data_IF_037996287931
#
_entry.id   IF_037996287931
#
_cell.length_a   1.000
_cell.length_b   1.000
_cell.length_c   1.000
_cell.angle_alpha   90.00
_cell.angle_beta   90.00
_cell.angle_gamma   90.00
#
_symmetry.space_group_name_H-M   'P 1'
#
loop_
_entity.id
_entity.type
_entity.pdbx_description
1 polymer ?
#
# COMPACT_ATOMS: atom_id res chain seq x y z
N UNK A 1 -3.99 -32.60 -12.50
CA UNK A 1 -2.96 -31.51 -12.17
C UNK A 1 -1.60 -32.50 -12.48
N UNK A 2 -0.23 -32.55 -12.95
CA UNK A 2 0.38 -32.70 -13.26
C UNK A 2 1.42 -32.11 -11.84
N UNK A 3 2.01 -33.22 -11.25
CA UNK A 3 2.80 -32.92 -9.59
C UNK A 3 4.35 -33.03 -10.59
N UNK A 4 4.39 -31.53 -10.53
CA UNK A 4 6.13 -31.33 -10.60
C UNK A 4 6.48 -31.18 -9.54
N UNK A 5 7.01 -32.29 -9.03
CA UNK A 5 7.84 -32.04 -7.92
C UNK A 5 9.39 -31.86 -8.27
N UNK A 6 9.47 -30.67 -8.13
CA UNK A 6 10.53 -29.69 -7.81
C UNK A 6 10.60 -29.63 -6.45
N UNK A 7 12.22 -29.76 -5.88
CA UNK A 7 12.18 -29.28 -4.22
C UNK A 7 12.57 -27.81 -4.82
N UNK A 8 11.69 -27.10 -4.34
CA UNK A 8 12.09 -25.49 -4.35
C UNK A 8 12.32 -25.34 -3.03
N UNK A 9 13.69 -24.66 -2.90
CA UNK A 9 14.01 -24.14 -1.99
C UNK A 9 12.78 -22.97 -1.12
N UNK A 10 13.16 -23.33 -0.04
CA UNK A 10 11.76 -22.08 0.74
C UNK A 10 12.64 -20.85 0.08
N UNK A 11 11.78 -19.30 -0.31
CA UNK A 11 12.40 -18.33 -0.37
C UNK A 11 12.83 -18.07 0.68
N UNK A 12 13.99 -16.65 0.67
CA UNK A 12 14.87 -15.87 1.48
C UNK A 12 13.74 -14.76 2.53
N UNK A 13 13.55 -14.58 3.55
CA UNK A 13 12.76 -13.59 3.87
C UNK A 13 13.26 -12.19 3.40
N UNK A 14 12.68 -11.61 2.63
CA UNK A 14 12.67 -9.83 2.19
C UNK A 14 12.59 -8.72 3.75
N UNK A 15 12.53 -9.31 4.57
CA UNK A 15 12.73 -7.66 5.71
C UNK A 15 13.96 -7.81 5.78
N UNK A 16 14.92 -8.40 6.09
CA UNK A 16 16.75 -8.41 5.99
C UNK A 16 16.38 -7.52 4.67
N UNK A 17 16.56 -7.74 3.52
CA UNK A 17 16.68 -6.31 2.54
C UNK A 17 16.20 -5.19 2.35
N UNK A 18 14.54 -5.36 2.91
CA UNK A 18 13.77 -4.75 2.87
C UNK A 18 14.41 -3.51 3.79
N UNK A 19 15.04 -3.92 5.61
CA UNK A 19 15.66 -3.17 5.97
C UNK A 19 17.00 -2.15 6.08
N UNK A 20 17.88 -3.03 5.04
CA UNK A 20 19.12 -2.45 4.64
C UNK A 20 18.30 -1.16 3.07
N UNK A 21 17.47 -1.25 2.62
CA UNK A 21 16.88 -0.05 1.86
C UNK A 21 16.39 0.43 2.60
N UNK A 22 15.49 0.61 3.63
CA UNK A 22 14.90 1.53 4.27
C UNK A 22 16.40 2.40 4.94
N UNK A 23 17.50 1.94 5.20
CA UNK A 23 18.69 2.44 6.01
C UNK A 23 19.26 3.31 5.54
N UNK A 24 19.46 2.81 3.47
CA UNK A 24 19.97 3.49 2.81
C UNK A 24 19.54 4.73 2.17
N UNK A 25 17.23 4.50 2.89
CA UNK A 25 17.19 5.82 2.37
C UNK A 25 17.02 7.15 3.46
N UNK A 26 17.46 6.46 4.28
CA UNK A 26 17.37 6.83 5.54
C UNK A 26 15.85 7.36 6.70
N UNK A 27 15.09 6.12 5.86
CA UNK A 27 13.42 6.49 5.97
C UNK A 27 13.35 5.82 8.12
N UNK A 28 12.46 6.63 8.66
CA UNK A 28 11.92 6.56 9.70
C UNK A 28 11.32 4.47 9.40
N UNK A 29 11.67 3.74 10.65
CA UNK A 29 11.53 2.14 10.39
C UNK A 29 11.25 1.41 12.10
N UNK A 30 10.49 0.83 11.84
CA UNK A 30 10.99 -0.13 13.01
C UNK A 30 10.42 -1.44 13.19
N UNK A 31 11.78 -2.60 13.05
CA UNK A 31 11.54 -4.01 12.87
C UNK A 31 10.69 -4.47 14.25
N UNK A 32 9.71 -4.75 14.32
CA UNK A 32 8.75 -5.19 14.92
C UNK A 32 9.13 -6.71 15.41
N UNK A 33 9.33 -7.77 14.64
CA UNK A 33 9.93 -8.97 14.48
C UNK A 33 11.14 -9.32 13.22
N UNK A 34 11.34 -10.54 13.30
CA UNK A 34 12.02 -11.04 12.56
C UNK A 34 11.22 -10.65 10.90
N UNK A 35 9.94 -10.85 10.86
CA UNK A 35 8.58 -11.14 9.65
C UNK A 35 8.07 -9.74 9.83
N UNK A 36 8.42 -8.83 10.60
CA UNK A 36 7.50 -7.63 10.47
C UNK A 36 8.60 -6.31 10.63
N UNK A 37 8.15 -5.17 9.67
CA UNK A 37 8.32 -4.24 9.81
C UNK A 37 7.51 -2.53 9.47
N UNK A 38 7.38 -1.52 9.98
CA UNK A 38 6.58 -0.54 9.49
C UNK A 38 7.73 0.32 8.97
N UNK A 39 7.36 1.21 8.65
CA UNK A 39 8.10 2.19 7.41
C UNK A 39 7.15 3.47 7.43
N UNK A 40 7.86 4.38 7.84
CA UNK A 40 7.27 5.68 7.37
C UNK A 40 7.47 6.74 7.12
N UNK A 41 7.44 7.03 6.00
CA UNK A 41 7.91 8.08 4.41
C UNK A 41 6.55 9.28 4.26
N UNK A 42 6.93 10.42 4.65
CA UNK A 42 6.83 11.53 4.54
C UNK A 42 6.70 11.95 2.81
N UNK A 43 4.96 12.10 2.49
CA UNK A 43 4.39 12.00 0.97
C UNK A 43 4.20 13.68 1.27
N UNK A 44 3.46 14.38 -0.22
CA UNK A 44 3.61 15.83 -0.22
C UNK A 44 1.83 15.95 0.51
N UNK A 45 0.86 15.08 0.79
CA UNK A 45 -0.07 15.23 1.60
C UNK A 45 0.22 15.08 3.12
N UNK A 46 0.45 13.86 3.42
CA UNK A 46 0.55 13.32 4.60
C UNK A 46 1.79 12.01 5.19
N UNK A 47 1.70 12.01 6.08
CA UNK A 47 3.28 10.86 6.56
C UNK A 47 2.89 9.39 6.20
N UNK A 48 3.00 8.77 5.31
CA UNK A 48 2.41 7.56 5.01
C UNK A 48 2.93 6.53 5.76
N UNK A 49 2.49 5.62 6.40
CA UNK A 49 2.82 4.26 7.09
C UNK A 49 3.37 3.05 6.36
N UNK A 50 3.84 2.47 6.08
CA UNK A 50 3.83 1.53 5.52
C UNK A 50 4.38 0.08 6.32
N UNK A 51 3.53 -1.27 6.04
CA UNK A 51 3.17 -2.19 6.56
C UNK A 51 4.08 -3.29 6.00
N UNK A 52 4.93 -3.87 6.69
CA UNK A 52 5.07 -5.09 5.40
C UNK A 52 5.51 -6.03 6.40
N UNK A 53 4.79 -7.68 6.29
CA UNK A 53 4.96 -8.47 7.10
C UNK A 53 5.38 -10.10 6.12
N UNK A 54 6.27 -10.57 6.02
CA UNK A 54 6.45 -12.35 5.56
C UNK A 54 5.73 -13.02 5.95
N UNK A 55 5.15 -13.98 5.51
CA UNK A 55 4.69 -14.91 6.12
C UNK A 55 5.76 -16.11 5.32
N UNK A 56 6.39 -16.98 6.30
CA UNK A 56 6.94 -18.19 5.59
C UNK A 56 6.78 -19.06 5.48
N UNK A 57 4.78 -19.45 5.81
CA UNK A 57 4.84 -21.40 5.25
C UNK A 57 4.17 -20.72 3.84
N UNK A 58 3.90 -19.53 4.08
CA UNK A 58 3.00 -19.51 2.45
C UNK A 58 4.22 -18.43 1.24
N UNK A 59 5.41 -18.07 1.60
CA UNK A 59 6.29 -17.67 1.00
C UNK A 59 5.53 -16.00 0.34
N UNK A 60 5.08 -15.20 1.61
CA UNK A 60 4.34 -14.66 1.02
C UNK A 60 4.48 -13.25 1.63
N UNK A 61 4.72 -12.18 1.08
CA UNK A 61 5.12 -10.88 1.45
C UNK A 61 3.51 -9.55 0.94
N UNK A 62 2.98 -9.88 2.42
CA UNK A 62 1.82 -8.79 2.32
C UNK A 62 2.58 -7.27 2.39
N UNK A 63 2.02 -6.56 1.78
CA UNK A 63 2.39 -5.37 2.02
C UNK A 63 0.97 -4.37 2.29
N UNK A 64 1.17 -3.17 2.79
CA UNK A 64 0.17 -1.97 3.02
C UNK A 64 1.24 -0.64 3.98
N UNK A 65 0.17 0.42 2.81
CA UNK A 65 0.41 1.96 2.62
C UNK A 65 -0.82 2.58 3.34
N UNK A 66 -0.50 2.76 4.63
CA UNK A 66 -2.01 3.53 5.21
C UNK A 66 -2.15 5.33 5.38
N UNK A 67 -3.14 5.84 5.11
CA UNK A 67 -3.28 7.43 5.15
C UNK A 67 -2.91 7.52 6.51
N UNK A 68 -2.15 8.74 7.09
CA UNK A 68 -2.57 9.32 8.08
C UNK A 68 -4.66 10.49 8.00
N UNK A 69 -5.28 9.06 8.14
CA UNK A 69 -6.66 9.63 7.64
C UNK A 69 -7.52 8.85 8.88
N UNK A 70 -8.74 9.76 9.33
CA UNK A 70 -9.70 8.11 9.76
C UNK A 70 -10.65 8.64 9.09
N UNK A 71 -11.76 8.07 9.01
CA UNK A 71 -12.48 8.26 8.51
C UNK A 71 -13.91 7.87 9.45
N UNK A 72 -14.59 9.03 9.64
CA UNK A 72 -16.21 9.26 10.62
C UNK A 72 -17.17 8.06 10.29
N UNK A 73 -17.62 7.37 10.83
CA UNK A 73 -18.63 6.98 10.51
C UNK A 73 -19.61 7.10 9.98
N UNK A 74 -20.15 8.34 9.67
CA UNK A 74 -21.05 8.82 9.28
C UNK A 74 -20.61 8.91 7.34
N UNK A 75 -19.31 8.71 6.87
CA UNK A 75 -18.75 8.63 5.66
C UNK A 75 -17.97 7.59 5.33
N UNK A 76 -18.39 6.42 6.22
CA UNK A 76 -17.67 5.03 5.73
C UNK A 76 -18.50 4.86 4.57
N UNK A 77 -19.67 5.01 4.38
CA UNK A 77 -20.70 4.67 2.62
C UNK A 77 -20.08 5.46 1.78
N UNK A 78 -19.80 6.26 2.14
CA UNK A 78 -19.38 7.39 0.59
C UNK A 78 -18.08 6.64 0.60
N UNK A 79 -16.83 6.29 1.53
CA UNK A 79 -15.83 5.59 1.25
C UNK A 79 -16.03 4.50 0.55
N UNK A 80 -17.14 3.78 1.19
CA UNK A 80 -16.48 2.49 0.16
C UNK A 80 -17.09 2.46 -1.35
N UNK A 81 -18.02 3.44 -2.06
CA UNK A 81 -18.42 4.03 -3.03
C UNK A 81 -17.30 4.36 -3.63
N UNK A 82 -16.28 5.34 -3.21
CA UNK A 82 -14.86 5.91 -3.27
C UNK A 82 -13.88 4.84 -3.61
N UNK A 83 -13.76 3.60 -3.10
CA UNK A 83 -13.14 2.19 -3.13
C UNK A 83 -13.30 1.71 -4.71
N UNK A 84 -14.73 1.88 -4.95
CA UNK A 84 -14.80 0.91 -5.99
C UNK A 84 -14.65 1.47 -7.31
N UNK A 85 -14.71 2.86 -7.38
CA UNK A 85 -14.23 3.48 -8.02
C UNK A 85 -12.59 3.83 -8.71
N UNK A 86 -11.95 3.66 -7.07
CA UNK A 86 -10.62 3.99 -7.16
C UNK A 86 -9.89 2.80 -7.72
N UNK A 87 -10.67 1.60 -7.40
CA UNK A 87 -10.09 0.19 -7.29
C UNK A 87 -9.98 -0.04 -8.90
N UNK A 88 -11.55 0.12 -9.77
CA UNK A 88 -11.78 -0.15 -11.06
C UNK A 88 -10.51 0.53 -11.52
N UNK A 89 -9.39 2.06 -11.40
CA UNK A 89 -8.48 2.37 -11.70
C UNK A 89 -7.47 1.65 -11.44
N UNK A 90 -7.02 0.96 -10.63
CA UNK A 90 -5.87 0.35 -10.15
C UNK A 90 -5.63 -0.86 -11.11
N UNK A 91 -3.74 -0.99 -11.69
CA UNK A 91 -3.20 -1.68 -12.28
C UNK A 91 -2.64 -3.23 -11.37
N UNK A 92 -2.34 -2.72 -9.95
CA UNK A 92 -1.51 -3.60 -9.27
C UNK A 92 -2.58 -3.28 -7.87
N UNK A 93 -2.40 -4.33 -6.76
CA UNK A 93 -3.10 -3.48 -5.56
C UNK A 93 -4.13 -3.09 -5.38
N UNK A 94 -4.71 -2.88 -4.53
CA UNK A 94 -6.11 -1.95 -4.30
C UNK A 94 -5.98 -1.04 -3.01
N UNK A 95 -7.18 -0.29 -2.98
CA UNK A 95 -6.99 0.14 -2.27
C UNK A 95 -8.10 -0.42 -1.58
N UNK A 96 -8.28 -0.40 -0.08
CA UNK A 96 -9.02 -0.76 1.39
C UNK A 96 -9.28 0.64 2.30
N UNK A 97 -11.25 -0.24 2.98
CA UNK A 97 -11.16 0.59 4.79
C UNK A 97 -11.04 -0.52 5.27
N UNK A 98 -10.12 -0.86 6.57
CA UNK A 98 -10.60 -2.01 7.89
C UNK A 98 -11.92 -1.77 8.36
N UNK A 99 -12.42 -2.28 8.97
CA UNK A 99 -13.74 -2.28 9.75
C UNK A 99 -13.35 -2.01 11.46
N UNK A 100 -11.79 -2.49 11.89
CA UNK A 100 -11.46 -1.87 12.89
C UNK A 100 -10.82 -0.34 12.70
N UNK A 101 -9.85 -0.61 11.64
CA UNK A 101 -9.23 0.95 11.24
C UNK A 101 -9.76 1.29 10.58
N UNK A 102 -10.36 2.73 11.05
CA UNK A 102 -11.08 3.62 9.90
C UNK A 102 -9.88 4.29 9.27
N UNK A 103 -8.83 3.81 8.99
CA UNK A 103 -7.81 4.53 8.13
C UNK A 103 -7.69 4.25 6.55
N UNK A 104 -7.79 4.75 5.27
CA UNK A 104 -8.04 4.33 3.95
C UNK A 104 -5.93 3.86 3.53
N UNK A 105 -5.98 2.44 3.00
CA UNK A 105 -4.59 1.50 3.02
C UNK A 105 -4.68 1.35 1.41
N UNK A 106 -3.78 1.51 0.78
CA UNK A 106 -3.48 0.57 -0.49
C UNK A 106 -2.85 -0.57 0.02
N UNK A 107 -3.33 -1.87 0.35
CA UNK A 107 -2.73 -3.02 0.07
C UNK A 107 -2.34 -4.25 -1.40
N UNK A 108 -1.03 -4.68 -0.73
CA UNK A 108 -0.76 -5.57 -2.13
C UNK A 108 0.08 -6.44 -1.57
N UNK A 109 -0.15 -7.77 -1.77
CA UNK A 109 0.53 -9.12 -1.64
C UNK A 109 1.62 -9.30 -2.77
N UNK A 110 2.47 -10.48 -2.42
CA UNK A 110 3.96 -10.68 -3.57
C UNK A 110 4.15 -12.28 -3.30
N UNK A 111 3.85 -13.06 -4.06
CA UNK A 111 4.19 -14.57 -3.82
C UNK A 111 5.74 -14.78 -4.21
N UNK A 112 6.88 -15.37 -3.38
CA UNK A 112 7.92 -15.97 -3.79
C UNK A 112 7.93 -16.70 -3.58
N UNK A 113 6.65 -17.97 -3.76
CA UNK A 113 7.04 -19.34 -3.72
C UNK A 113 7.74 -19.80 -5.29
N UNK A 114 8.93 -20.82 -4.54
CA UNK A 114 9.75 -20.52 -6.43
C UNK A 114 10.39 -19.68 -6.84
N UNK A 115 10.79 -18.56 -6.07
CA UNK A 115 11.86 -17.48 -6.03
C UNK A 115 12.81 -17.75 -5.18
N UNK A 116 13.96 -17.33 -5.22
CA UNK A 116 14.92 -17.35 -3.84
C UNK A 116 15.09 -15.86 -2.69
N UNK A 117 14.05 -14.86 -3.43
CA UNK A 117 13.58 -14.09 -2.71
C UNK A 117 13.33 -12.90 -3.51
N UNK A 118 12.97 -11.57 -2.84
CA UNK A 118 12.80 -10.14 -3.62
C UNK A 118 14.07 -9.93 -3.63
N UNK A 119 13.91 -8.85 -5.25
CA UNK A 119 15.13 -8.18 -5.56
C UNK A 119 14.69 -7.20 -5.04
N UNK A 120 16.45 -6.12 -4.62
CA UNK A 120 15.91 -4.76 -4.55
C UNK A 120 14.76 -4.09 -4.91
N UNK A 121 14.75 -4.63 -7.04
CA UNK A 121 13.85 -3.39 -7.69
C UNK A 121 12.45 -3.59 -7.15
N UNK A 122 12.30 -5.10 -7.28
CA UNK A 122 10.72 -5.28 -6.39
C UNK A 122 10.51 -4.76 -5.36
N UNK A 123 11.36 -4.61 -4.21
CA UNK A 123 10.77 -3.27 -2.80
C UNK A 123 10.77 -2.28 -2.91
N UNK A 124 11.53 -1.74 -3.83
CA UNK A 124 11.80 -0.13 -4.60
C UNK A 124 10.60 0.09 -5.11
N UNK A 125 9.93 -0.88 -6.20
CA UNK A 125 8.52 -0.96 -6.87
C UNK A 125 7.67 -0.85 -6.25
N UNK A 126 7.87 -2.07 -5.38
CA UNK A 126 6.34 -1.61 -3.91
C UNK A 126 6.01 -0.65 -3.43
N UNK A 127 7.47 -0.29 -2.82
CA UNK A 127 7.26 1.59 -2.22
C UNK A 127 6.76 2.42 -3.00
N UNK A 128 7.68 2.46 -4.53
CA UNK A 128 7.32 3.75 -5.25
C UNK A 128 5.70 3.85 -5.73
N UNK A 129 5.19 2.46 -6.22
CA UNK A 129 4.06 2.30 -6.74
C UNK A 129 2.80 2.74 -5.92
N UNK A 130 3.36 2.46 -4.39
CA UNK A 130 2.36 2.55 -3.12
C UNK A 130 2.15 4.37 -3.12
N UNK A 131 3.60 4.69 -2.91
CA UNK A 131 3.38 6.29 -2.70
C UNK A 131 2.43 7.06 -4.13
N UNK A 132 3.29 6.40 -5.26
CA UNK A 132 2.48 6.97 -6.44
C UNK A 132 0.46 6.39 -6.52
N UNK A 133 0.72 5.66 -6.02
CA UNK A 133 -0.84 5.70 -6.02
C UNK A 133 -1.74 6.30 -4.85
N UNK A 134 -1.15 6.03 -3.77
CA UNK A 134 -1.74 7.12 -2.54
C UNK A 134 -1.78 8.57 -2.67
N UNK A 135 -0.60 9.16 -3.41
CA UNK A 135 -0.50 10.59 -3.93
C UNK A 135 -1.73 11.31 -4.55
N UNK A 136 -1.51 10.20 -5.95
CA UNK A 136 -2.51 10.15 -6.50
C UNK A 136 -4.17 10.68 -6.25
N UNK A 137 -4.44 9.21 -5.39
CA UNK A 137 -6.31 9.55 -5.17
C UNK A 137 -6.26 9.84 -3.43
N UNK A 138 -5.38 10.15 -3.47
CA UNK A 138 -5.17 11.33 -1.34
C UNK A 138 -6.66 12.19 -1.37
N UNK A 139 -5.96 13.38 -2.70
CA UNK A 139 -7.55 14.17 -2.52
C UNK A 139 -8.68 13.65 -3.00
N UNK A 140 -8.79 12.58 -3.57
CA UNK A 140 -10.34 12.38 -3.75
C UNK A 140 -10.92 11.81 -2.35
N UNK A 141 -10.15 11.19 -1.51
CA UNK A 141 -10.51 10.63 0.17
C UNK A 141 -10.61 12.00 0.72
N UNK A 142 -10.12 12.92 0.26
CA UNK A 142 -10.07 14.40 1.49
C UNK A 142 -11.52 14.96 0.94
N UNK A 143 -11.96 14.77 -0.41
CA UNK A 143 -13.01 15.59 -0.85
C UNK A 143 -14.34 14.59 -0.03
N UNK A 144 -14.03 13.43 -0.24
CA UNK A 144 -15.21 12.62 0.52
C UNK A 144 -15.28 12.96 2.27
N UNK A 145 -14.05 12.36 2.53
CA UNK A 145 -14.21 12.57 4.14
C UNK A 145 -14.49 13.95 4.84
N UNK A 146 -13.68 15.11 4.42
CA UNK A 146 -13.27 16.28 5.18
C UNK A 146 -14.34 16.79 4.32
N UNK A 147 -14.43 17.03 2.73
CA UNK A 147 -15.77 17.40 1.65
C UNK A 147 -16.88 17.26 1.88
N UNK A 148 -17.30 15.82 2.58
CA UNK A 148 -18.42 16.04 2.13
C UNK A 148 -18.87 15.67 0.80
N UNK A 149 -18.10 15.33 -0.15
CA UNK A 149 -18.16 15.09 -1.67
C UNK A 149 -18.91 13.98 -2.27
N UNK A 150 -19.91 13.56 -2.95
CA UNK A 150 -19.60 11.96 -3.65
C UNK A 150 -18.17 11.32 -4.58
N UNK A 151 -18.41 10.04 -4.36
CA UNK A 151 -16.97 9.61 -5.20
C UNK A 151 -16.74 10.02 -6.34
N UNK A 152 -17.66 10.10 -7.04
CA UNK A 152 -17.71 10.34 -8.85
C UNK A 152 -16.94 12.11 -8.91
N UNK A 153 -17.74 12.82 -7.96
CA UNK A 153 -17.19 13.99 -8.17
C UNK A 153 -15.55 14.75 -7.09
N UNK A 154 -15.40 13.42 -6.56
CA UNK A 154 -14.47 13.34 -5.86
C UNK A 154 -13.12 13.04 -6.65
N UNK A 155 -13.32 11.99 -7.41
CA UNK A 155 -12.44 11.45 -8.57
C UNK A 155 -11.97 12.30 -9.55
N UNK A 156 -12.89 12.86 -10.11
CA UNK A 156 -13.17 14.44 -11.12
C UNK A 156 -12.36 14.92 -11.16
N UNK A 157 -12.91 15.69 -9.72
CA UNK A 157 -11.79 16.60 -9.11
C UNK A 157 -10.30 16.44 -9.10
N UNK A 158 -9.84 15.24 -8.43
CA UNK A 158 -8.85 14.91 -7.93
C UNK A 158 -7.86 14.29 -9.55
N UNK A 159 -8.25 14.06 -10.92
CA UNK A 159 -7.89 13.35 -11.84
C UNK A 159 -7.81 14.93 -12.52
N UNK A 160 -8.23 16.21 -12.44
CA UNK A 160 -8.34 17.63 -13.06
C UNK A 160 -6.90 18.12 -12.64
N UNK A 161 -6.49 17.80 -11.22
CA UNK A 161 -5.46 18.61 -9.94
C UNK A 161 -3.71 18.58 -10.73
N UNK A 162 -3.55 17.00 -10.92
CA UNK A 162 -2.07 16.86 -11.50
C UNK A 162 -1.93 17.63 -12.10
N UNK A 163 -1.78 18.45 -13.15
CA UNK A 163 -1.71 19.36 -13.49
C UNK A 163 -1.75 20.86 -13.45
N UNK A 164 -1.47 21.22 -12.23
CA UNK A 164 -2.42 22.62 -11.40
C UNK A 164 -1.03 23.67 -10.63
N UNK A 165 0.37 22.72 -11.11
CA UNK A 165 1.18 23.08 -10.89
C UNK A 165 1.60 23.37 -11.55
N UNK A 166 2.24 25.57 -11.82
CA UNK A 166 2.98 26.37 -12.31
C UNK A 166 4.44 26.12 -11.50
#
# INVERSE_FOLDING_TARGET
MSEITVESAAATNPIDLLEEIVQANEWAHDRASDEEMVVEISGRWCDYRMFFLWQQHTSALHFSCGFDMRVPKARRNAVYELLAAVNEKMWIGHFDLGADDPSPCFRHGVLLRGALGASVEQLEDLVDIALTECERFYPAFQLVVWGGRGADDAITAAMIDPMGEA
#
